data_IF_074588120595
#
_entry.id   IF_074588120595
#
_cell.length_a   1.000
_cell.length_b   1.000
_cell.length_c   1.000
_cell.angle_alpha   90.00
_cell.angle_beta   90.00
_cell.angle_gamma   90.00
#
_symmetry.space_group_name_H-M   'P 1'
#
loop_
_entity.id
_entity.type
_entity.pdbx_description
1 polymer ?
#
# COMPACT_ATOMS: atom_id res chain seq x y z
N UNK A 1 10.70 4.30 21.80
CA UNK A 1 9.20 4.09 22.24
C UNK A 1 8.78 3.04 20.61
N UNK A 2 8.46 1.81 20.78
CA UNK A 2 8.80 0.79 19.63
C UNK A 2 7.62 1.35 18.43
N UNK A 3 8.01 1.04 17.09
CA UNK A 3 7.22 1.38 16.18
C UNK A 3 6.14 0.17 16.55
N UNK A 4 6.11 -1.12 16.76
CA UNK A 4 4.57 -1.49 16.72
C UNK A 4 3.66 -0.48 17.27
N UNK A 5 3.78 -0.10 18.57
CA UNK A 5 2.99 1.32 19.58
C UNK A 5 2.43 1.66 18.84
N UNK A 6 3.30 1.94 17.88
CA UNK A 6 2.74 3.64 17.07
C UNK A 6 1.64 3.00 16.27
N UNK A 7 2.11 2.03 15.34
CA UNK A 7 1.06 1.37 14.23
C UNK A 7 -0.25 0.49 14.92
N UNK A 8 0.06 0.22 16.40
CA UNK A 8 -1.39 -0.28 16.79
C UNK A 8 -2.24 0.71 17.23
N UNK A 9 -1.25 2.20 17.65
CA UNK A 9 -2.27 3.15 18.40
C UNK A 9 -3.25 3.95 16.90
N UNK A 10 -1.92 4.07 15.83
CA UNK A 10 -2.72 4.45 14.39
C UNK A 10 -3.89 3.77 14.20
N UNK A 11 -3.63 2.56 14.10
CA UNK A 11 -4.97 1.71 13.65
C UNK A 11 -6.03 1.95 14.22
N UNK A 12 -6.08 1.79 15.86
CA UNK A 12 -6.77 2.03 16.66
C UNK A 12 -8.07 3.19 16.54
N UNK A 13 -6.90 4.42 16.27
CA UNK A 13 -7.43 5.87 16.05
C UNK A 13 -8.32 5.95 14.40
N UNK A 14 -8.07 4.71 13.55
CA UNK A 14 -9.19 5.43 12.34
C UNK A 14 -10.39 5.39 12.49
N UNK A 15 -11.21 6.12 11.96
CA UNK A 15 -11.92 6.64 11.64
C UNK A 15 -12.94 6.90 10.54
N UNK A 16 -13.92 6.63 10.03
CA UNK A 16 -14.90 6.33 10.75
C UNK A 16 -15.00 4.43 11.22
N UNK A 17 -15.77 3.90 11.98
CA UNK A 17 -15.51 2.35 12.55
C UNK A 17 -15.13 1.59 10.86
N UNK A 18 -15.90 1.87 10.42
CA UNK A 18 -16.00 1.09 9.07
C UNK A 18 -13.96 0.77 8.35
N UNK A 19 -13.62 1.96 8.46
CA UNK A 19 -12.57 2.91 7.59
C UNK A 19 -11.03 1.53 8.84
N UNK A 20 -11.33 1.84 10.26
CA UNK A 20 -10.84 1.01 11.27
C UNK A 20 -10.57 -0.58 11.04
N UNK A 21 -11.97 -1.07 10.37
CA UNK A 21 -12.16 -2.55 10.83
C UNK A 21 -11.34 -2.73 8.86
N UNK A 22 -11.59 -2.29 7.70
CA UNK A 22 -11.11 -1.91 6.51
C UNK A 22 -9.48 -2.15 6.88
N UNK A 23 -9.08 -1.40 7.51
CA UNK A 23 -7.30 -1.05 7.75
C UNK A 23 -6.90 -2.12 8.55
N UNK A 24 -7.29 -2.48 9.18
CA UNK A 24 -6.97 -4.42 9.63
C UNK A 24 -7.04 -5.37 8.80
N UNK A 25 -8.11 -5.13 8.40
CA UNK A 25 -7.92 -5.91 6.82
C UNK A 25 -6.85 -5.98 5.88
N UNK A 26 -6.29 -4.61 5.49
CA UNK A 26 -5.20 -4.65 4.73
C UNK A 26 -4.06 -4.77 5.65
N UNK A 27 -4.34 -4.39 7.12
CA UNK A 27 -2.65 -4.87 7.83
C UNK A 27 -2.50 -6.08 7.51
N UNK A 28 -3.55 -6.93 7.75
CA UNK A 28 -2.88 -8.51 7.22
C UNK A 28 -2.60 -8.75 5.75
N UNK A 29 -2.85 -8.03 5.06
CA UNK A 29 -3.20 -8.51 3.65
C UNK A 29 -1.66 -8.49 3.22
N UNK A 30 -1.37 -7.63 3.96
CA UNK A 30 -0.34 -6.43 3.33
C UNK A 30 1.14 -7.53 4.16
N UNK A 31 0.77 -8.24 5.21
CA UNK A 31 1.54 -8.52 6.47
C UNK A 31 1.92 -10.46 5.50
N UNK A 32 0.73 -10.88 4.98
CA UNK A 32 1.00 -11.92 4.21
C UNK A 32 1.66 -12.08 3.05
N UNK A 33 1.08 -10.75 2.12
CA UNK A 33 1.73 -10.89 0.96
C UNK A 33 3.14 -10.62 1.02
N UNK A 34 3.79 -9.76 1.74
CA UNK A 34 5.21 -9.22 1.84
C UNK A 34 6.02 -10.02 2.80
N UNK A 35 5.19 -10.39 4.11
CA UNK A 35 6.05 -10.92 5.21
C UNK A 35 7.07 -10.08 6.05
N UNK A 36 6.40 -8.84 5.51
CA UNK A 36 7.01 -7.63 6.26
C UNK A 36 6.52 -7.20 6.98
N UNK A 37 6.93 -6.22 8.22
CA UNK A 37 6.66 -5.02 9.28
C UNK A 37 6.04 -4.07 8.77
N UNK A 38 4.82 -3.25 9.21
CA UNK A 38 4.62 -1.83 8.85
C UNK A 38 4.96 -1.01 9.50
N UNK A 39 5.12 -0.16 8.80
CA UNK A 39 5.96 1.26 9.61
C UNK A 39 5.09 2.44 9.51
N UNK A 40 5.08 3.09 10.31
CA UNK A 40 3.57 4.47 10.08
C UNK A 40 4.70 5.39 9.37
N UNK A 41 3.98 5.93 8.67
CA UNK A 41 4.58 7.15 7.61
C UNK A 41 4.04 8.26 7.83
N UNK A 42 4.46 9.57 7.26
CA UNK A 42 3.75 10.75 7.45
C UNK A 42 2.65 10.98 6.76
N UNK A 43 1.75 11.39 6.80
CA UNK A 43 0.07 11.52 6.80
C UNK A 43 -0.32 10.48 6.72
N UNK A 44 -0.24 9.51 8.00
CA UNK A 44 -1.18 8.69 8.57
C UNK A 44 -1.17 7.55 7.32
N UNK A 45 -0.11 6.91 6.62
CA UNK A 45 0.19 6.22 5.54
C UNK A 45 0.65 4.75 6.08
N UNK A 46 0.57 3.66 6.56
CA UNK A 46 1.13 2.52 6.67
C UNK A 46 1.88 2.03 5.75
N UNK A 47 3.33 1.81 5.79
CA UNK A 47 4.18 1.14 4.72
C UNK A 47 4.65 0.13 4.78
N UNK A 48 4.91 -0.84 3.67
CA UNK A 48 5.63 -2.05 3.62
C UNK A 48 6.77 -2.34 2.92
N UNK A 49 8.03 -2.55 3.65
CA UNK A 49 9.54 -2.74 2.60
C UNK A 49 10.15 -0.83 2.44
N UNK A 50 11.24 -0.85 1.79
CA UNK A 50 11.52 0.36 1.84
C UNK A 50 12.16 0.28 0.17
N UNK A 51 12.66 1.20 -0.70
CA UNK A 51 13.44 1.87 -1.55
C UNK A 51 13.89 3.20 -1.52
N UNK A 52 15.17 3.03 -1.88
CA UNK A 52 15.75 4.31 -2.39
C UNK A 52 15.43 4.76 -3.87
N UNK A 53 15.29 5.63 -4.38
CA UNK A 53 14.77 6.45 -5.99
C UNK A 53 15.71 7.15 -6.46
N UNK A 54 16.26 7.15 -7.27
CA UNK A 54 16.77 9.06 -7.85
C UNK A 54 16.18 9.30 -9.17
N UNK A 55 15.30 10.27 -9.15
CA UNK A 55 15.11 11.13 -10.31
C UNK A 55 16.14 11.31 -11.33
N UNK A 56 15.85 11.43 -12.74
CA UNK A 56 16.32 12.15 -13.68
C UNK A 56 16.96 13.47 -13.54
N UNK A 57 16.33 14.66 -12.95
CA UNK A 57 16.42 15.01 -12.44
C UNK A 57 17.88 15.70 -10.89
N UNK A 58 18.36 14.45 -10.46
CA UNK A 58 18.94 14.63 -9.58
C UNK A 58 17.90 14.67 -8.17
N UNK A 59 16.81 14.52 -8.43
CA UNK A 59 16.32 14.33 -6.69
C UNK A 59 16.43 12.78 -6.11
N UNK A 60 16.56 12.69 -5.15
CA UNK A 60 16.88 11.37 -4.30
C UNK A 60 15.51 11.54 -3.28
N UNK A 61 15.71 10.25 -2.80
CA UNK A 61 15.04 10.18 -1.00
C UNK A 61 14.61 8.75 -1.08
N UNK A 62 14.03 8.22 -0.03
CA UNK A 62 13.58 6.88 0.36
C UNK A 62 11.91 7.08 0.76
N UNK A 63 11.47 5.81 0.25
CA UNK A 63 9.71 6.00 0.50
C UNK A 63 9.69 4.28 0.86
N UNK A 64 8.30 3.88 0.80
CA UNK A 64 7.74 2.68 1.22
C UNK A 64 7.89 2.01 0.26
N UNK A 65 8.06 0.73 -0.34
CA UNK A 65 7.79 -0.03 -1.76
C UNK A 65 6.15 -0.14 -1.91
N UNK A 66 5.78 -0.82 -1.11
CA UNK A 66 4.11 -1.07 -1.12
C UNK A 66 3.72 -0.25 0.77
N UNK A 67 2.04 -0.46 0.35
CA UNK A 67 1.54 0.25 1.42
C UNK A 67 -0.09 0.81 1.21
N UNK A 68 -0.77 1.41 2.40
CA UNK A 68 -2.03 2.15 2.24
C UNK A 68 -2.26 3.12 3.55
N UNK A 69 -3.47 4.09 3.03
CA UNK A 69 -4.07 4.98 4.39
C UNK A 69 -5.09 4.31 3.58
N UNK A 70 -5.83 4.67 5.10
CA UNK A 70 -7.44 4.14 5.51
C UNK A 70 -7.85 5.88 5.73
N UNK A 71 -8.13 6.49 4.48
CA UNK A 71 -8.31 7.86 4.66
C UNK A 71 -10.06 7.66 4.57
N UNK A 72 -10.78 9.00 5.13
CA UNK A 72 -12.16 8.90 5.59
C UNK A 72 -13.12 8.84 4.44
N UNK A 73 -12.52 9.11 3.59
CA UNK A 73 -13.18 9.53 2.30
C UNK A 73 -13.36 8.09 1.32
N UNK A 74 -11.81 7.61 1.24
CA UNK A 74 -11.60 6.70 0.70
C UNK A 74 -10.02 5.89 1.18
N UNK A 75 -10.27 4.32 0.87
CA UNK A 75 -8.81 4.19 1.06
C UNK A 75 -7.89 4.28 -0.24
N UNK A 76 -6.60 4.74 0.16
CA UNK A 76 -5.44 4.76 -1.46
C UNK A 76 -4.23 3.54 -0.60
N UNK A 77 -4.25 2.60 -1.69
CA UNK A 77 -3.44 2.02 -2.30
C UNK A 77 -2.45 1.95 -2.44
N UNK A 78 -1.53 1.99 -2.20
CA UNK A 78 -0.21 2.55 -2.94
C UNK A 78 0.84 1.20 -3.78
N UNK A 79 0.85 0.54 -4.92
CA UNK A 79 1.14 -0.19 -5.68
C UNK A 79 1.32 0.57 -6.51
N UNK A 80 2.73 1.04 -6.69
CA UNK A 80 3.41 2.08 -7.42
C UNK A 80 3.28 1.70 -9.14
N UNK A 81 2.00 2.19 -9.81
CA UNK A 81 1.77 1.68 -11.22
C UNK A 81 2.50 2.31 -12.40
N UNK A 82 4.06 3.05 -11.90
CA UNK A 82 4.51 3.99 -12.97
C UNK A 82 4.77 3.62 -13.68
N UNK A 83 4.59 2.85 -14.32
CA UNK A 83 5.73 1.56 -15.23
C UNK A 83 5.38 0.36 -15.47
N UNK A 84 4.57 -0.33 -15.34
CA UNK A 84 3.68 -1.39 -15.96
C UNK A 84 2.41 -1.82 -16.09
N UNK A 85 2.26 -2.31 -16.84
CA UNK A 85 0.81 -2.35 -17.31
C UNK A 85 0.17 -3.88 -16.40
N UNK A 86 -0.94 -2.95 -15.46
CA UNK A 86 -1.46 -4.07 -14.82
C UNK A 86 -3.13 -4.26 -15.14
N UNK A 87 -3.51 -3.99 -16.37
CA UNK A 87 -4.71 -4.01 -16.80
C UNK A 87 -5.40 -5.22 -16.68
N UNK A 88 -4.86 -6.30 -16.56
CA UNK A 88 -5.65 -7.61 -16.70
C UNK A 88 -5.79 -7.70 -15.32
N UNK A 89 -5.05 -7.53 -14.18
CA UNK A 89 -4.92 -7.71 -12.73
C UNK A 89 -6.05 -6.92 -12.35
N UNK A 90 -5.77 -5.60 -12.70
CA UNK A 90 -6.84 -4.60 -12.57
C UNK A 90 -8.69 -4.47 -12.88
N UNK A 91 -9.05 -5.39 -14.02
CA UNK A 91 -9.93 -5.78 -14.60
C UNK A 91 -10.41 -6.75 -13.68
N UNK A 92 -9.93 -7.59 -13.14
CA UNK A 92 -10.47 -8.50 -12.22
C UNK A 92 -10.79 -7.66 -10.39
N UNK A 93 -10.19 -7.03 -10.02
CA UNK A 93 -10.33 -6.29 -8.78
C UNK A 93 -11.20 -5.60 -8.33
N UNK A 94 -12.74 -5.62 -9.44
CA UNK A 94 -13.86 -4.37 -8.90
C UNK A 94 -13.65 -3.61 -8.60
N UNK A 95 -14.69 -2.77 -8.21
CA UNK A 95 -15.27 -1.34 -8.32
C UNK A 95 -13.55 -0.07 -7.69
N UNK A 96 -13.07 0.34 -8.78
CA UNK A 96 -11.71 0.96 -7.77
C UNK A 96 -11.37 2.22 -9.11
N UNK A 97 -10.44 3.23 -8.52
CA UNK A 97 -10.25 4.48 -9.71
C UNK A 97 -8.60 4.27 -9.30
N UNK A 98 -8.01 4.63 -10.68
CA UNK A 98 -6.19 4.84 -10.41
C UNK A 98 -6.13 5.95 -10.41
N UNK A 99 -4.85 6.52 -9.44
CA UNK A 99 -4.12 7.60 -9.49
C UNK A 99 -2.81 7.72 -10.18
N UNK A 100 -2.41 8.27 -9.62
CA UNK A 100 -0.99 8.46 -10.34
C UNK A 100 0.04 7.41 -9.47
N UNK A 101 0.42 7.18 -8.56
CA UNK A 101 1.16 6.00 -7.74
C UNK A 101 0.47 5.13 -6.94
N UNK A 102 -1.04 5.39 -7.01
CA UNK A 102 -2.01 4.68 -5.97
C UNK A 102 -3.73 4.13 -6.59
N UNK A 103 -4.16 3.39 -5.77
CA UNK A 103 -5.36 3.26 -6.26
C UNK A 103 -6.09 3.22 -5.49
N UNK A 104 -7.56 4.08 -5.79
CA UNK A 104 -8.41 4.56 -4.86
C UNK A 104 -9.62 3.60 -4.70
N UNK A 105 -9.81 2.67 -3.30
CA UNK A 105 -10.82 2.20 -3.33
C UNK A 105 -12.21 2.69 -2.23
N UNK A 106 -13.47 2.79 -2.65
CA UNK A 106 -14.60 3.26 -1.62
C UNK A 106 -14.56 2.51 -0.83
N UNK A 107 -14.58 1.27 -0.89
CA UNK A 107 -14.74 0.10 0.14
C UNK A 107 -14.63 -0.90 0.05
N UNK A 108 -13.98 -1.88 0.77
CA UNK A 108 -12.83 -2.69 0.72
C UNK A 108 -13.94 -4.16 0.23
N UNK A 109 -15.12 -4.05 0.31
CA UNK A 109 -16.05 -5.23 -0.09
C UNK A 109 -16.38 -4.89 -1.37
N UNK A 110 -16.02 -3.76 -2.42
CA UNK A 110 -16.35 -3.71 -3.89
C UNK A 110 -14.87 -4.03 -4.56
N UNK A 111 -14.16 -4.97 -4.17
CA UNK A 111 -12.37 -5.14 -4.23
C UNK A 111 -12.88 -7.01 -4.14
N UNK A 112 -11.57 -7.54 -5.10
CA UNK A 112 -11.43 -9.12 -5.37
C UNK A 112 -9.88 -8.99 -4.51
N UNK A 113 -10.27 -9.47 -2.33
CA UNK A 113 -9.35 -9.46 -1.99
C UNK A 113 -7.65 -10.31 -2.75
N UNK A 114 -8.10 -11.32 -2.79
CA UNK A 114 -7.25 -12.40 -3.79
C UNK A 114 -6.60 -11.53 -4.93
N UNK A 115 -7.40 -10.63 -5.35
CA UNK A 115 -6.83 -10.25 -6.90
C UNK A 115 -6.22 -9.11 -6.37
N UNK A 116 -6.23 -8.31 -5.10
CA UNK A 116 -5.59 -7.23 -4.39
C UNK A 116 -4.43 -7.77 -3.70
N UNK A 117 -3.93 -9.13 -3.89
CA UNK A 117 -2.52 -10.12 -3.30
C UNK A 117 -1.57 -9.90 -4.71
N UNK A 118 -2.34 -10.31 -5.32
CA UNK A 118 -1.69 -10.82 -6.85
C UNK A 118 -1.25 -9.07 -6.92
N UNK A 119 -2.41 -8.31 -7.29
CA UNK A 119 -1.47 -6.67 -7.74
C UNK A 119 -0.76 -6.31 -6.64
N UNK A 120 -0.43 -6.27 -5.38
CA UNK A 120 0.12 -5.64 -4.88
C UNK A 120 1.89 -6.76 -4.85
N UNK A 121 1.65 -8.04 -5.28
CA UNK A 121 3.09 -8.81 -5.58
C UNK A 121 3.62 -8.09 -6.62
N UNK A 122 2.67 -8.10 -7.80
CA UNK A 122 3.02 -7.50 -9.34
C UNK A 122 3.60 -6.61 -9.39
N UNK A 123 3.17 -5.09 -8.19
CA UNK A 123 3.88 -3.78 -7.76
C UNK A 123 5.22 -4.09 -7.43
N UNK A 124 4.85 -5.41 -6.52
CA UNK A 124 6.51 -5.08 -6.02
C UNK A 124 7.77 -5.60 -6.69
N UNK A 125 7.36 -6.48 -7.40
CA UNK A 125 7.84 -7.45 -8.42
C UNK A 125 8.64 -6.57 -9.52
N UNK A 126 7.76 -5.56 -9.66
CA UNK A 126 7.81 -3.93 -11.29
C UNK A 126 9.11 -3.27 -9.95
N UNK A 127 8.69 -2.85 -9.01
CA UNK A 127 9.46 -2.15 -8.01
C UNK A 127 10.65 -2.26 -8.16
N UNK A 128 11.07 -4.05 -7.96
CA UNK A 128 12.24 -4.55 -7.46
C UNK A 128 12.94 -4.50 -9.18
N UNK A 129 12.15 -4.96 -10.36
CA UNK A 129 13.61 -4.58 -11.43
C UNK A 129 14.01 -2.93 -11.08
N UNK A 130 13.71 -1.92 -10.69
CA UNK A 130 14.02 -0.70 -10.94
C UNK A 130 14.96 -0.41 -10.04
N UNK A 131 14.70 -0.33 -8.50
CA UNK A 131 15.60 0.01 -7.55
C UNK A 131 15.38 -1.47 -6.42
N UNK A 132 16.38 -1.54 -5.52
CA UNK A 132 16.38 -2.39 -4.42
C UNK A 132 15.24 -2.25 -3.75
N UNK A 133 14.60 -3.09 -3.49
CA UNK A 133 13.53 -3.11 -2.50
C UNK A 133 13.69 -4.02 -0.89
N UNK A 134 14.13 -3.57 0.22
CA UNK A 134 14.42 -3.68 1.41
C UNK A 134 13.71 -4.15 2.41
N UNK A 135 13.34 -5.23 2.95
CA UNK A 135 12.41 -5.48 4.31
C UNK A 135 12.72 -4.35 5.41
N UNK A 136 10.90 -4.46 5.91
CA UNK A 136 10.97 -3.72 7.02
C UNK A 136 10.78 -4.12 8.39
#
# INVERSE_FOLDING_TARGET
MSAAVDVATFLAAVTPDRRHREAAVLDRLFREVTGWGPRLWSGGMLGYGTYDYTYASGREGTFFATGFAPRKARLSVYIMPGYADFGAILDRLGKHKIGKSCLYINKLEDVDLDVLKQLIRAGLDDLGTRWPVHRT
#
